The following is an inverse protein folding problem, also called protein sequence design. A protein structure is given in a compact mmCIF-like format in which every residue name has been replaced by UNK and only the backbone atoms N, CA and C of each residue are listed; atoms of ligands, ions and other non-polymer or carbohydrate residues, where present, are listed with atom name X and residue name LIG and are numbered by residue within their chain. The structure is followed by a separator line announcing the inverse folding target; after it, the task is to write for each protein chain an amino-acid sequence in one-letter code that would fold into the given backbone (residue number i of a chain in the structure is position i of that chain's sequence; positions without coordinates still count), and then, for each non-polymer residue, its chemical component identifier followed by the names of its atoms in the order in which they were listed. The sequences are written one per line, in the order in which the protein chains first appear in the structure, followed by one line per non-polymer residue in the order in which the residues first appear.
data_IF_275405073022
#
_entry.id   IF_275405073022
#
_cell.length_a   1.000
_cell.length_b   1.000
_cell.length_c   1.000
_cell.angle_alpha   90.00
_cell.angle_beta   90.00
_cell.angle_gamma   90.00
#
_symmetry.space_group_name_H-M   'P 1'
#
loop_
_entity.id
_entity.type
_entity.pdbx_description
1 polymer ?
#
# COMPACT_ATOMS: atom_id res chain seq x y z
N UNK A 1 19.11 -26.12 -1.91
CA UNK A 1 17.99 -25.22 -1.33
C UNK A 1 18.28 -23.48 -2.37
N UNK A 2 18.97 -23.09 -3.24
CA UNK A 2 19.04 -21.16 -3.75
C UNK A 2 18.04 -21.52 -4.71
N UNK A 3 18.12 -22.71 -5.47
CA UNK A 3 16.84 -22.35 -6.79
C UNK A 3 15.41 -21.98 -5.66
N UNK A 4 15.10 -22.08 -4.58
CA UNK A 4 14.00 -21.65 -4.35
C UNK A 4 13.55 -20.09 -4.62
N UNK A 5 14.24 -19.53 -4.27
CA UNK A 5 14.42 -18.40 -4.19
C UNK A 5 14.80 -17.46 -5.68
N UNK A 6 15.29 -17.69 -6.81
CA UNK A 6 14.87 -17.35 -8.29
C UNK A 6 13.61 -17.31 -8.65
N UNK A 7 12.82 -17.95 -8.05
CA UNK A 7 11.06 -18.21 -8.73
C UNK A 7 9.95 -17.45 -7.92
N UNK A 8 10.45 -16.58 -6.77
CA UNK A 8 9.73 -15.66 -5.95
C UNK A 8 9.84 -14.56 -6.83
N UNK A 9 8.35 -14.17 -7.71
CA UNK A 9 7.32 -12.84 -8.30
C UNK A 9 7.96 -11.95 -7.39
N UNK A 10 8.51 -10.84 -7.80
CA UNK A 10 9.00 -9.90 -7.54
C UNK A 10 7.06 -8.89 -6.80
N UNK A 11 7.48 -8.12 -5.29
CA UNK A 11 6.54 -7.72 -5.05
C UNK A 11 5.68 -7.05 -5.64
N UNK A 12 4.47 -6.64 -6.08
CA UNK A 12 3.28 -5.95 -6.68
C UNK A 12 3.80 -4.64 -6.22
N UNK A 13 4.16 -3.89 -7.22
CA UNK A 13 4.76 -2.38 -7.35
C UNK A 13 3.43 -1.72 -7.72
N UNK A 14 3.32 -0.52 -7.16
CA UNK A 14 1.93 0.74 -7.92
C UNK A 14 3.25 1.82 -8.08
N UNK A 15 2.89 2.24 -9.82
CA UNK A 15 3.69 3.51 -9.57
C UNK A 15 2.56 4.77 -9.15
N UNK A 16 3.57 5.66 -8.84
CA UNK A 16 2.89 6.93 -8.57
C UNK A 16 2.69 7.99 -9.11
N UNK A 17 1.53 8.29 -9.84
CA UNK A 17 1.59 8.64 -10.75
C UNK A 17 1.50 10.23 -10.64
N UNK A 18 1.79 11.06 -9.47
CA UNK A 18 1.70 12.14 -8.97
C UNK A 18 3.28 12.57 -9.36
N UNK A 19 4.08 11.66 -8.57
CA UNK A 19 5.06 11.68 -8.80
C UNK A 19 6.04 11.29 -9.66
N UNK A 20 5.13 10.52 -11.16
CA UNK A 20 6.04 9.82 -12.33
C UNK A 20 5.37 11.33 -13.21
N UNK A 21 4.63 11.86 -13.10
CA UNK A 21 4.07 13.32 -13.68
C UNK A 21 5.45 14.48 -13.64
N UNK A 22 5.81 14.82 -11.95
CA UNK A 22 6.42 15.94 -11.57
C UNK A 22 8.03 15.52 -12.51
N UNK A 23 8.07 14.27 -12.10
CA UNK A 23 9.93 13.84 -13.00
C UNK A 23 9.52 13.52 -14.33
N UNK A 24 8.41 13.58 -15.29
CA UNK A 24 8.51 13.68 -16.34
C UNK A 24 8.19 15.02 -16.77
N UNK A 25 7.72 16.26 -15.90
CA UNK A 25 8.08 17.60 -16.83
C UNK A 25 9.61 18.14 -16.44
N UNK A 26 10.28 17.69 -15.32
CA UNK A 26 11.86 17.90 -15.33
C UNK A 26 12.84 17.40 -16.24
N UNK A 27 12.35 16.28 -17.59
CA UNK A 27 12.82 16.07 -18.65
C UNK A 27 12.52 17.08 -19.53
N UNK A 28 13.60 17.43 -20.30
CA UNK A 28 13.30 18.02 -21.35
C UNK A 28 13.99 16.96 -22.43
N UNK A 29 13.35 17.04 -23.44
CA UNK A 29 13.01 16.20 -24.56
C UNK A 29 13.80 16.93 -25.62
N UNK A 30 15.15 17.82 -25.53
CA UNK A 30 15.50 17.71 -26.81
C UNK A 30 15.45 16.97 -28.04
N UNK A 31 15.24 17.89 -28.86
CA UNK A 31 15.32 17.02 -30.64
C UNK A 31 16.42 16.54 -30.94
N UNK A 32 16.74 15.25 -31.28
CA UNK A 32 18.03 15.18 -31.81
C UNK A 32 18.06 14.90 -33.12
N UNK A 33 19.39 15.09 -33.75
CA UNK A 33 19.47 14.92 -34.98
C UNK A 33 19.25 13.56 -36.18
N UNK A 34 19.11 12.31 -35.05
CA UNK A 34 18.33 10.94 -35.19
C UNK A 34 17.16 10.63 -34.77
N UNK A 35 16.29 10.20 -35.76
CA UNK A 35 15.01 9.59 -34.85
C UNK A 35 15.39 7.90 -33.63
N UNK A 36 16.26 7.02 -34.31
CA UNK A 36 16.83 6.51 -33.73
C UNK A 36 17.69 6.69 -32.16
N UNK A 37 18.12 7.65 -31.87
CA UNK A 37 18.86 8.82 -30.89
C UNK A 37 17.52 8.90 -30.02
N UNK A 38 16.57 9.68 -30.72
CA UNK A 38 15.73 10.02 -29.85
C UNK A 38 14.75 8.73 -29.18
N UNK A 39 14.13 8.36 -30.15
CA UNK A 39 13.68 6.84 -29.32
C UNK A 39 14.25 6.58 -28.57
N UNK A 40 15.88 6.30 -28.47
CA UNK A 40 16.40 5.33 -27.40
C UNK A 40 16.21 6.23 -26.04
N UNK A 41 16.65 7.69 -26.52
CA UNK A 41 16.68 8.61 -25.44
C UNK A 41 15.27 8.44 -24.47
N UNK A 42 14.18 8.92 -25.53
CA UNK A 42 13.32 8.41 -24.50
C UNK A 42 12.75 7.01 -23.96
N UNK A 43 12.92 6.24 -24.68
CA UNK A 43 13.20 4.79 -24.09
C UNK A 43 13.13 4.75 -22.47
N UNK A 44 15.14 5.43 -22.69
CA UNK A 44 15.40 4.61 -21.39
C UNK A 44 14.77 6.23 -20.61
N UNK A 45 14.50 7.62 -20.92
CA UNK A 45 13.63 8.57 -19.87
C UNK A 45 12.82 7.52 -19.01
N UNK A 46 11.72 6.70 -20.21
CA UNK A 46 10.13 5.81 -19.58
C UNK A 46 11.42 4.66 -18.50
N UNK A 47 12.20 3.97 -18.78
CA UNK A 47 12.41 2.95 -18.00
C UNK A 47 12.98 3.13 -16.88
N UNK A 48 13.95 4.46 -16.60
CA UNK A 48 13.99 5.30 -15.76
C UNK A 48 13.31 5.90 -14.66
N UNK A 49 11.78 6.49 -15.06
CA UNK A 49 11.07 6.67 -14.17
C UNK A 49 10.24 5.83 -13.67
N UNK A 50 9.84 4.52 -14.38
CA UNK A 50 9.52 3.65 -14.25
C UNK A 50 9.96 2.51 -13.03
N UNK A 51 10.81 2.57 -13.08
CA UNK A 51 11.71 1.96 -12.40
C UNK A 51 12.07 2.71 -10.38
N UNK A 52 12.22 3.81 -10.96
CA UNK A 52 12.39 5.16 -9.80
C UNK A 52 11.44 5.03 -8.82
N UNK A 53 10.32 4.59 -9.73
CA UNK A 53 8.59 5.52 -8.88
C UNK A 53 8.01 4.27 -8.70
N UNK A 54 8.87 3.11 -8.64
CA UNK A 54 7.85 1.43 -8.19
C UNK A 54 8.00 1.63 -6.63
N UNK A 55 6.78 2.10 -6.42
CA UNK A 55 6.08 2.36 -4.42
C UNK A 55 6.08 0.51 -4.96
N UNK A 56 6.21 -0.07 -3.35
CA UNK A 56 5.85 -1.54 -2.92
C UNK A 56 4.07 -1.28 -2.76
N UNK A 57 3.68 -2.08 -3.42
CA UNK A 57 1.82 -1.77 -3.08
C UNK A 57 2.03 -1.55 -1.63
N UNK A 58 0.71 -1.14 -1.27
CA UNK A 58 0.51 -1.53 0.45
C UNK A 58 0.03 -2.56 0.95
N UNK A 59 0.79 -3.11 1.55
CA UNK A 59 0.43 -4.49 2.26
C UNK A 59 -1.25 -4.47 3.00
N UNK A 60 -1.79 -5.06 2.45
CA UNK A 60 -3.04 -5.42 2.75
C UNK A 60 -3.37 -5.25 4.13
N UNK A 61 -2.68 -5.98 4.72
CA UNK A 61 -2.65 -5.22 6.29
C UNK A 61 -2.31 -3.94 6.44
N UNK A 62 -1.35 -3.36 5.99
CA UNK A 62 -1.00 -1.85 6.28
C UNK A 62 -2.20 -0.80 5.98
N UNK A 63 -2.90 -1.17 4.69
CA UNK A 63 -4.27 0.07 4.49
C UNK A 63 -5.40 -0.65 4.95
N UNK A 64 -5.64 -1.55 5.96
CA UNK A 64 -6.69 -2.20 6.95
C UNK A 64 -6.71 -1.03 8.28
N UNK A 65 -6.09 -0.94 8.89
CA UNK A 65 -5.30 -0.49 9.78
C UNK A 65 -4.75 0.60 10.13
N UNK A 66 -5.31 1.91 10.60
CA UNK A 66 -4.95 3.12 10.73
C UNK A 66 -3.36 2.92 11.82
N UNK A 67 -3.02 4.08 11.17
CA UNK A 67 -1.43 4.38 12.54
C UNK A 67 -1.58 4.45 14.06
N UNK A 68 -2.85 4.79 14.42
CA UNK A 68 -3.48 5.13 15.66
C UNK A 68 -3.68 4.00 16.28
N UNK A 69 -4.53 2.54 15.88
CA UNK A 69 -4.75 1.59 16.15
C UNK A 69 -3.67 0.65 16.14
N UNK A 70 -2.40 1.15 15.34
CA UNK A 70 -1.28 0.40 15.45
C UNK A 70 -0.50 0.64 16.31
N UNK A 71 0.25 2.02 16.65
CA UNK A 71 0.52 2.34 18.03
C UNK A 71 0.08 1.70 19.14
N UNK A 72 -1.28 1.54 19.52
CA UNK A 72 -2.40 1.05 20.27
C UNK A 72 -2.25 -0.36 20.49
N UNK A 73 -1.94 -1.49 19.65
CA UNK A 73 -1.68 -2.86 19.69
C UNK A 73 -0.22 -2.95 19.55
N UNK A 74 0.80 -1.88 19.56
CA UNK A 74 1.92 -1.81 20.36
C UNK A 74 2.39 -1.78 21.01
N UNK A 75 1.44 -0.80 22.20
CA UNK A 75 1.43 -0.23 23.63
C UNK A 75 1.08 -1.62 24.36
N UNK A 76 -0.27 -2.46 23.64
CA UNK A 76 -0.63 -3.44 24.37
C UNK A 76 0.15 -4.51 24.02
N UNK A 77 1.54 -5.05 23.30
CA UNK A 77 2.51 -6.23 23.07
C UNK A 77 3.13 -5.58 23.99
N UNK A 78 3.56 -4.64 24.33
CA UNK A 78 4.89 -4.15 25.29
C UNK A 78 4.45 -4.25 26.99
N UNK A 79 2.92 -3.95 27.13
CA UNK A 79 2.98 -4.41 28.35
C UNK A 79 2.62 -5.71 29.18
N UNK A 80 3.63 -5.29 30.29
CA UNK A 80 3.72 -6.13 30.79
C UNK A 80 2.62 -6.86 32.18
N UNK A 81 2.60 -8.17 32.02
CA UNK A 81 1.20 -9.15 32.51
C UNK A 81 1.90 -8.99 33.87
N UNK A 82 1.60 -8.19 35.16
CA UNK A 82 1.19 -7.88 36.30
C UNK A 82 0.30 -8.18 37.31
N UNK A 83 0.07 -7.93 38.06
CA UNK A 83 -1.39 -7.48 39.24
C UNK A 83 -2.13 -6.62 38.88
N UNK A 84 -1.71 -5.50 39.20
CA UNK A 84 -2.23 -4.09 37.92
C UNK A 84 -2.35 -3.94 36.56
N UNK A 85 -1.45 -4.29 35.60
CA UNK A 85 -1.25 -4.99 34.32
C UNK A 85 -2.38 -5.58 33.88
N UNK A 86 -3.14 -6.95 34.43
CA UNK A 86 -4.04 -7.45 34.34
C UNK A 86 -5.28 -6.32 33.89
N UNK A 87 -6.15 -5.12 34.93
CA UNK A 87 -6.36 -4.87 34.51
C UNK A 87 -6.59 -3.74 33.45
N UNK A 88 -5.50 -3.02 33.02
CA UNK A 88 -4.56 -2.27 31.89
C UNK A 88 -5.08 -3.05 30.63
N UNK A 89 -4.66 -4.58 31.08
CA UNK A 89 -4.51 -5.61 29.82
C UNK A 89 -6.00 -5.85 29.39
N UNK A 90 -7.19 -5.58 29.98
CA UNK A 90 -8.27 -5.91 29.54
C UNK A 90 -8.88 -4.96 28.78
N UNK A 91 -8.50 -3.18 29.74
CA UNK A 91 -9.16 -1.85 29.11
C UNK A 91 -8.76 -1.80 27.73
N UNK A 92 -7.30 -2.34 27.58
CA UNK A 92 -6.22 -1.83 26.74
C UNK A 92 -6.74 -2.98 25.25
N UNK A 93 -7.31 -4.35 25.48
CA UNK A 93 -8.08 -5.28 25.03
C UNK A 93 -8.90 -4.79 24.03
N UNK A 94 -10.28 -4.81 24.78
CA UNK A 94 -11.46 -3.62 24.55
C UNK A 94 -10.97 -2.77 23.54
N UNK A 95 -10.26 -1.23 24.17
CA UNK A 95 -10.19 -0.55 23.10
C UNK A 95 -9.12 -0.67 21.81
N UNK A 96 -8.53 -1.60 22.03
CA UNK A 96 -8.01 -2.30 20.90
C UNK A 96 -9.15 -2.75 20.01
N UNK A 97 -9.89 -4.26 20.45
CA UNK A 97 -11.21 -4.60 19.85
C UNK A 97 -11.87 -3.49 19.03
N UNK A 98 -12.42 -2.45 19.40
CA UNK A 98 -13.09 -1.46 18.89
C UNK A 98 -12.35 -0.47 17.88
N UNK A 99 -11.24 -0.35 18.37
CA UNK A 99 -10.57 0.73 17.08
C UNK A 99 -10.21 -0.21 16.15
N UNK A 100 -10.04 -1.75 16.10
CA UNK A 100 -9.69 -2.47 15.01
C UNK A 100 -10.71 -2.67 14.05
N UNK A 101 -12.16 -2.79 14.58
CA UNK A 101 -13.36 -2.74 14.67
C UNK A 101 -13.81 -1.90 13.75
N UNK A 102 -13.75 -0.42 14.17
CA UNK A 102 -13.89 0.80 13.61
C UNK A 102 -13.14 0.66 12.07
N UNK A 103 -11.61 0.69 12.21
CA UNK A 103 -11.24 0.31 11.37
C UNK A 103 -11.27 -0.19 9.70
N UNK A 104 -11.98 -1.43 10.34
CA UNK A 104 -11.94 -2.27 9.61
C UNK A 104 -13.58 -2.18 8.39
N UNK A 105 -14.29 -1.62 9.38
CA UNK A 105 -15.59 -1.02 8.61
C UNK A 105 -15.19 0.38 7.99
N UNK A 106 -14.78 1.28 8.23
CA UNK A 106 -14.33 2.33 7.48
C UNK A 106 -13.74 1.79 6.36
N UNK A 107 -12.48 1.05 6.42
CA UNK A 107 -11.78 0.28 5.26
C UNK A 107 -12.67 -0.18 4.42
N UNK A 108 -13.88 -1.45 4.50
CA UNK A 108 -14.97 -1.63 3.72
C UNK A 108 -15.69 -0.79 3.08
N UNK A 109 -16.35 0.15 3.85
CA UNK A 109 -16.78 1.43 3.29
C UNK A 109 -16.48 1.93 2.35
N UNK A 110 -15.08 2.40 2.32
CA UNK A 110 -14.16 3.38 1.29
C UNK A 110 -14.30 2.31 0.06
N UNK A 111 -14.29 1.22 0.29
CA UNK A 111 -13.68 0.49 -0.95
C UNK A 111 -14.63 -0.15 -1.77
N UNK A 112 -16.35 -0.23 -0.63
CA UNK A 112 -17.20 -0.51 -1.55
C UNK A 112 -17.80 0.51 -2.32
N UNK A 113 -17.52 2.15 -1.74
CA UNK A 113 -17.98 3.21 -2.15
C UNK A 113 -17.06 3.15 -3.34
N UNK A 114 -15.49 3.05 -3.39
CA UNK A 114 -14.96 3.30 -4.78
C UNK A 114 -15.17 2.35 -5.60
N UNK A 115 -15.78 1.22 -5.57
CA UNK A 115 -16.59 0.23 -6.44
C UNK A 115 -17.37 0.56 -7.10
N UNK A 116 -18.18 1.48 -6.13
CA UNK A 116 -19.63 1.42 -7.11
C UNK A 116 -19.37 3.24 -8.19
N UNK A 117 -18.28 3.88 -7.51
CA UNK A 117 -17.87 5.17 -8.29
C UNK A 117 -17.32 4.67 -9.45
N UNK A 118 -16.23 3.32 -9.55
CA UNK A 118 -15.64 2.92 -10.75
C UNK A 118 -16.44 2.40 -11.49
N UNK A 119 -17.48 2.11 -11.22
CA UNK A 119 -18.28 0.89 -11.73
C UNK A 119 -18.45 -0.50 -12.17
N UNK A 120 -17.35 -1.11 -10.77
CA UNK A 120 -16.94 -2.20 -10.95
C UNK A 120 -18.03 -3.22 -10.01
N UNK A 121 -17.93 -4.44 -10.07
CA UNK A 121 -18.42 -4.93 -9.53
C UNK A 121 -18.29 -5.24 -7.94
N UNK A 122 -19.43 -4.36 -7.26
CA UNK A 122 -19.38 -4.66 -5.76
C UNK A 122 -19.54 -5.86 -4.86
N UNK A 123 -19.87 -6.96 -5.57
CA UNK A 123 -20.25 -8.09 -5.16
C UNK A 123 -18.53 -8.83 -5.76
N UNK A 124 -17.55 -8.85 -6.16
CA UNK A 124 -16.63 -9.29 -6.51
C UNK A 124 -15.46 -8.48 -5.48
N UNK A 125 -15.59 -7.26 -4.97
CA UNK A 125 -14.64 -6.08 -3.84
C UNK A 125 -14.91 -6.51 -2.81
N UNK A 126 -16.27 -6.97 -2.29
CA UNK A 126 -16.86 -7.31 -1.23
C UNK A 126 -16.06 -9.05 -0.95
N UNK A 127 -16.13 -9.45 -1.59
CA UNK A 127 -15.45 -10.77 -1.54
C UNK A 127 -13.58 -11.08 -1.05
N UNK A 128 -13.30 -10.00 -2.02
CA UNK A 128 -11.99 -9.66 -2.23
C UNK A 128 -11.44 -8.63 -0.73
N UNK A 129 -12.63 -8.12 0.12
CA UNK A 129 -12.12 -7.12 1.24
C UNK A 129 -12.09 -8.65 2.50
N UNK A 130 -12.75 -9.48 2.01
CA UNK A 130 -13.02 -10.59 3.21
C UNK A 130 -11.97 -11.55 3.45
N UNK A 131 -11.25 -11.74 1.79
CA UNK A 131 -10.15 -12.33 1.94
C UNK A 131 -8.97 -12.11 2.69
#
# INVERSE_FOLDING_TARGET
MLDRMARRRPPPTILDADATERLAEMHDFEELDSIDGDYHKLVAVITFIKDGYRKKKPNHITSRITEETRQLLEKRRNLKRTTHGNLEMTLLNRVCQERVAKDHEAFTRKKLMEAAESRTSIKLTARSIAG
#
